data_IF_671608395300
#
_entry.id   IF_671608395300
#
_cell.length_a   1.000
_cell.length_b   1.000
_cell.length_c   1.000
_cell.angle_alpha   90.00
_cell.angle_beta   90.00
_cell.angle_gamma   90.00
#
_symmetry.space_group_name_H-M   'P 1'
#
loop_
_entity.id
_entity.type
_entity.pdbx_description
1 polymer ?
#
# COMPACT_ATOMS: atom_id res chain seq x y z
N UNK A 1 -5.33 2.37 1.82
CA UNK A 1 -4.50 1.24 1.45
C UNK A 1 -3.86 0.14 1.96
N UNK A 2 -3.37 -1.11 2.43
CA UNK A 2 -3.08 -1.95 2.79
C UNK A 2 -1.97 -1.70 2.90
N UNK A 3 -1.47 -1.42 4.17
CA UNK A 3 0.23 -0.97 4.95
C UNK A 3 0.88 -2.25 4.68
N UNK A 4 0.10 -3.82 4.69
CA UNK A 4 1.36 -4.79 4.91
C UNK A 4 1.85 -4.81 3.19
N UNK A 5 0.79 -5.32 2.80
CA UNK A 5 1.16 -5.76 1.25
C UNK A 5 1.23 -4.38 0.00
N UNK A 6 0.93 -2.97 0.72
CA UNK A 6 0.76 -2.12 0.02
C UNK A 6 -0.25 -1.64 -1.03
N UNK A 7 -1.05 -3.11 -0.76
CA UNK A 7 -2.35 -3.17 -1.82
C UNK A 7 -3.40 -1.97 -1.64
N UNK A 8 -3.70 -0.89 -2.94
CA UNK A 8 -4.35 -0.34 -3.04
C UNK A 8 -6.37 -0.92 -3.03
N UNK A 9 -6.73 -0.98 -1.56
CA UNK A 9 -8.03 -1.78 -1.38
C UNK A 9 -9.14 -1.20 -1.77
N UNK A 10 -9.09 0.36 -1.76
CA UNK A 10 -10.24 1.37 -2.15
C UNK A 10 -9.41 2.47 -2.93
N UNK A 11 -10.28 3.11 -3.99
CA UNK A 11 -10.20 4.32 -4.50
C UNK A 11 -11.24 4.86 -4.95
N UNK A 12 -11.69 5.80 -5.37
CA UNK A 12 -12.39 7.20 -5.72
C UNK A 12 -12.36 8.00 -6.14
N UNK A 13 -12.70 8.78 -6.74
CA UNK A 13 -12.39 10.36 -7.32
C UNK A 13 -14.06 10.85 -7.26
N UNK A 14 -13.92 12.08 -6.80
CA UNK A 14 -14.66 13.08 -6.59
C UNK A 14 -14.56 14.67 -6.91
N UNK A 15 -15.63 15.58 -7.53
CA UNK A 15 -15.30 16.96 -7.09
C UNK A 15 -14.94 17.71 -5.58
N UNK A 16 -15.63 17.13 -5.31
CA UNK A 16 -15.27 17.62 -3.34
C UNK A 16 -15.16 16.92 -2.64
N UNK A 17 -14.60 17.20 -1.70
CA UNK A 17 -13.56 16.11 -0.08
C UNK A 17 -15.23 16.63 0.87
N UNK A 18 -15.68 15.41 1.18
CA UNK A 18 -16.92 15.90 2.38
C UNK A 18 -16.79 14.31 2.74
N UNK A 19 -17.12 14.07 4.40
CA UNK A 19 -17.76 13.18 5.13
C UNK A 19 -18.34 11.57 4.81
N UNK A 20 -19.29 12.07 3.86
CA UNK A 20 -19.94 10.93 3.43
C UNK A 20 -19.36 10.18 2.69
N UNK A 21 -18.52 11.30 1.66
CA UNK A 21 -18.09 10.58 0.04
C UNK A 21 -16.84 9.40 0.84
N UNK A 22 -16.14 9.75 1.61
CA UNK A 22 -15.09 8.91 2.33
C UNK A 22 -16.16 7.91 3.05
N UNK A 23 -16.85 7.85 3.75
CA UNK A 23 -17.81 6.95 4.30
C UNK A 23 -18.08 5.79 3.72
N UNK A 24 -18.32 6.39 2.05
CA UNK A 24 -18.98 5.25 1.06
C UNK A 24 -17.78 4.93 0.41
N UNK A 25 -16.44 5.28 0.63
CA UNK A 25 -15.04 4.73 0.22
C UNK A 25 -15.16 3.66 0.68
N UNK A 26 -14.77 3.84 2.13
CA UNK A 26 -14.39 2.78 3.20
C UNK A 26 -15.06 1.64 3.48
N UNK A 27 -16.69 2.05 2.94
CA UNK A 27 -17.68 1.37 2.78
C UNK A 27 -17.57 -0.12 1.59
N UNK A 28 -17.51 0.45 0.66
CA UNK A 28 -17.14 0.07 -1.12
C UNK A 28 -15.85 -0.96 -0.31
N UNK A 29 -14.47 -0.17 -0.14
CA UNK A 29 -13.10 -0.99 0.51
C UNK A 29 -13.30 -2.38 1.28
N UNK A 30 -14.34 -2.20 2.49
CA UNK A 30 -14.54 -3.27 3.36
C UNK A 30 -15.06 -4.36 2.26
N UNK A 31 -16.53 -4.04 1.69
CA UNK A 31 -17.09 -5.30 0.86
C UNK A 31 -15.89 -5.65 -0.22
N UNK A 32 -15.17 -5.07 -0.93
CA UNK A 32 -14.74 -5.74 -2.19
C UNK A 32 -13.50 -6.74 -1.37
N UNK A 33 -13.12 -6.00 -0.03
CA UNK A 33 -11.66 -7.31 0.44
C UNK A 33 -12.24 -8.09 1.67
N UNK A 34 -13.58 -8.20 1.65
CA UNK A 34 -14.46 -8.92 2.51
C UNK A 34 -14.17 -8.58 4.01
N UNK A 35 -14.18 -7.97 4.42
CA UNK A 35 -13.20 -7.40 5.65
C UNK A 35 -14.90 -7.16 6.83
N UNK A 36 -15.88 -7.91 6.94
CA UNK A 36 -17.01 -7.58 7.52
C UNK A 36 -16.99 -8.93 8.67
N UNK A 37 -15.75 -9.38 8.80
CA UNK A 37 -15.59 -10.54 10.30
C UNK A 37 -14.56 -9.32 11.55
N UNK A 38 -15.95 -9.14 12.04
CA UNK A 38 -15.53 -8.46 13.67
C UNK A 38 -14.42 -8.73 14.64
N UNK A 39 -14.14 -10.10 14.05
CA UNK A 39 -13.14 -10.57 14.91
C UNK A 39 -11.49 -10.45 14.90
N UNK A 40 -11.34 -9.65 13.72
CA UNK A 40 -9.94 -9.32 13.10
C UNK A 40 -10.48 -7.52 12.65
N UNK A 41 -9.84 -6.82 14.26
CA UNK A 41 -10.14 -5.57 14.65
C UNK A 41 -8.89 -5.02 13.48
N UNK A 42 -9.63 -3.79 13.06
CA UNK A 42 -9.14 -2.95 11.55
C UNK A 42 -8.67 -1.82 12.43
N UNK A 43 -7.11 -1.41 11.63
CA UNK A 43 -7.01 0.10 11.93
C UNK A 43 -7.14 0.81 10.93
N UNK A 44 -8.11 1.96 10.66
CA UNK A 44 -7.45 2.91 9.74
C UNK A 44 -6.83 3.87 10.42
N UNK A 45 -5.84 3.87 9.96
CA UNK A 45 -4.74 5.18 9.95
C UNK A 45 -4.90 6.20 8.76
N UNK A 46 -5.03 7.59 8.98
CA UNK A 46 -5.75 8.68 8.21
C UNK A 46 -4.62 9.92 9.01
N UNK A 47 -4.41 10.98 7.91
CA UNK A 47 -3.85 11.75 8.03
C UNK A 47 -5.16 12.78 8.62
N UNK A 48 -4.55 14.26 9.41
CA UNK A 48 -5.73 14.74 9.99
C UNK A 48 -6.70 15.64 9.39
N UNK A 49 -6.72 15.62 8.02
CA UNK A 49 -7.67 16.68 7.06
C UNK A 49 -9.30 16.41 7.60
N UNK A 50 -9.66 17.38 6.57
CA UNK A 50 -11.15 17.76 7.69
C UNK A 50 -12.25 16.69 7.31
N UNK A 51 -12.42 16.08 5.90
CA UNK A 51 -13.47 14.97 5.51
C UNK A 51 -13.02 13.36 6.47
N UNK A 52 -11.73 13.27 6.94
CA UNK A 52 -11.67 12.42 7.88
C UNK A 52 -11.69 12.72 9.36
N UNK A 53 -12.08 13.68 9.96
CA UNK A 53 -12.31 14.06 11.08
C UNK A 53 -13.95 14.48 10.93
N UNK A 54 -14.77 14.39 10.24
CA UNK A 54 -15.92 14.69 9.71
C UNK A 54 -16.86 13.23 10.83
N UNK A 55 -18.27 13.87 11.43
CA UNK A 55 -18.38 13.31 12.36
C UNK A 55 -19.59 11.86 11.56
N UNK A 56 -19.98 12.26 10.24
CA UNK A 56 -20.09 11.17 9.53
C UNK A 56 -19.48 9.87 9.15
N UNK A 57 -18.36 10.16 8.91
CA UNK A 57 -16.94 9.21 8.37
C UNK A 57 -16.71 8.68 9.77
N UNK A 58 -16.28 8.95 11.34
CA UNK A 58 -16.23 8.90 12.38
C UNK A 58 -17.22 7.64 12.81
N UNK A 59 -18.54 7.77 12.53
CA UNK A 59 -19.60 6.84 12.94
C UNK A 59 -19.92 5.73 11.99
N UNK A 60 -19.20 6.07 10.84
CA UNK A 60 -19.25 4.88 9.55
C UNK A 60 -18.30 3.87 10.28
N UNK A 61 -16.78 4.59 10.17
CA UNK A 61 -15.75 3.64 10.65
C UNK A 61 -16.25 2.57 11.92
N UNK A 62 -16.76 3.34 12.88
CA UNK A 62 -17.32 2.40 14.22
C UNK A 62 -18.81 1.24 13.65
N UNK A 63 -19.60 1.68 13.06
CA UNK A 63 -20.59 0.70 12.09
C UNK A 63 -20.08 -0.56 12.19
N UNK A 64 -18.49 -0.24 11.11
CA UNK A 64 -17.74 -1.08 10.40
C UNK A 64 -16.67 -1.54 11.34
N UNK A 65 -17.07 -1.52 12.52
CA UNK A 65 -16.24 -2.08 13.63
C UNK A 65 -14.43 -1.57 13.43
N UNK A 66 -14.07 -0.39 12.84
CA UNK A 66 -13.23 0.21 12.34
C UNK A 66 -12.68 1.26 13.34
N UNK A 67 -11.19 0.81 14.01
CA UNK A 67 -10.61 2.09 14.89
C UNK A 67 -9.93 2.93 14.16
N UNK A 68 -10.07 4.08 14.27
CA UNK A 68 -9.96 5.20 13.95
C UNK A 68 -8.58 5.37 13.97
N UNK A 69 -7.16 5.76 13.70
CA UNK A 69 -5.87 6.36 14.07
C UNK A 69 -5.70 7.68 12.84
N UNK A 70 -5.02 8.51 13.80
CA UNK A 70 -4.68 9.96 13.62
C UNK A 70 -2.96 10.12 13.28
N UNK A 71 -2.58 10.45 12.43
CA UNK A 71 -1.26 10.98 12.09
C UNK A 71 -1.10 12.18 13.39
N UNK A 72 -0.28 11.96 14.26
CA UNK A 72 0.65 13.18 15.39
C UNK A 72 0.30 14.24 14.64
N UNK A 73 0.12 15.54 15.27
CA UNK A 73 0.59 16.87 14.73
C UNK A 73 2.13 17.22 14.70
N UNK A 74 1.86 17.43 12.97
CA UNK A 74 3.78 17.87 12.53
C UNK A 74 4.72 16.72 12.63
N UNK A 75 4.18 15.28 12.40
CA UNK A 75 4.94 14.64 11.80
C UNK A 75 4.42 13.89 10.59
N UNK A 76 5.16 14.24 9.74
CA UNK A 76 4.94 13.60 8.23
C UNK A 76 5.33 12.27 7.94
N UNK A 77 6.02 11.64 8.76
CA UNK A 77 6.37 10.12 8.31
C UNK A 77 4.95 9.62 8.59
N UNK A 78 4.27 9.86 8.85
CA UNK A 78 3.18 8.75 9.97
C UNK A 78 2.22 8.91 8.97
N UNK A 79 2.23 9.23 7.61
CA UNK A 79 1.29 9.32 6.08
C UNK A 79 2.46 8.32 4.84
N UNK A 80 3.72 8.19 5.45
CA UNK A 80 4.93 8.05 4.32
C UNK A 80 4.77 6.84 3.05
N UNK A 81 3.64 5.62 3.57
CA UNK A 81 3.10 5.02 2.73
C UNK A 81 2.08 5.66 1.42
N UNK A 82 1.17 6.43 2.17
CA UNK A 82 0.14 6.58 0.77
C UNK A 82 1.06 7.83 0.17
N UNK A 83 2.00 8.79 0.65
CA UNK A 83 2.76 9.80 0.22
C UNK A 83 3.28 8.92 -0.86
N UNK A 84 4.07 7.70 -0.75
CA UNK A 84 5.41 6.66 -1.55
C UNK A 84 4.18 6.37 -2.72
N UNK A 85 2.79 6.09 -2.57
CA UNK A 85 1.95 5.32 -3.59
C UNK A 85 1.16 6.69 -4.28
N UNK A 86 0.97 8.11 -3.83
CA UNK A 86 0.71 8.92 -4.58
C UNK A 86 2.09 9.21 -5.58
N UNK A 87 3.27 9.43 -5.27
CA UNK A 87 4.63 9.74 -6.15
C UNK A 87 4.41 8.87 -7.09
N UNK A 88 4.08 7.18 -6.76
CA UNK A 88 3.86 6.57 -7.65
C UNK A 88 3.37 6.96 -8.87
N UNK A 89 2.00 6.96 -8.59
CA UNK A 89 0.98 7.41 -9.10
C UNK A 89 1.51 8.43 -10.09
N UNK A 90 1.70 9.78 -9.74
CA UNK A 90 2.35 11.09 -10.55
C UNK A 90 3.39 10.54 -11.75
N UNK A 91 4.47 10.15 -11.58
CA UNK A 91 5.41 9.65 -11.64
C UNK A 91 5.13 8.32 -12.69
N UNK A 92 4.40 7.66 -12.65
CA UNK A 92 3.81 6.90 -13.39
C UNK A 92 3.47 7.58 -15.15
N UNK A 93 4.60 6.86 -16.21
CA UNK A 93 4.22 7.30 -18.03
C UNK A 93 2.28 7.24 -18.23
N UNK A 94 2.44 8.46 -18.73
CA UNK A 94 0.97 8.70 -18.77
C UNK A 94 -0.21 8.94 -17.79
N UNK A 95 0.43 9.78 -16.42
CA UNK A 95 -0.06 10.30 -15.92
C UNK A 95 -0.50 12.15 -16.53
N UNK A 96 -1.41 12.94 -17.16
CA UNK A 96 -1.70 13.82 -17.56
C UNK A 96 -1.16 15.21 -16.90
N UNK A 97 0.10 15.53 -17.69
CA UNK A 97 0.57 16.71 -17.25
C UNK A 97 -0.30 17.99 -17.27
N UNK A 98 -1.31 18.01 -17.71
CA UNK A 98 -2.26 19.40 -18.40
C UNK A 98 -3.56 18.80 -17.22
N UNK A 99 -3.82 17.76 -16.56
CA UNK A 99 -4.80 17.36 -16.05
C UNK A 99 -5.81 16.50 -16.43
N UNK A 100 -7.09 16.01 -16.46
CA UNK A 100 -8.31 15.68 -17.03
C UNK A 100 -9.10 16.63 -17.26
N UNK A 101 -9.59 16.35 -18.27
CA UNK A 101 -10.83 17.37 -18.92
C UNK A 101 -12.06 17.43 -18.55
N UNK A 102 -12.16 15.52 -17.67
CA UNK A 102 -13.67 15.48 -17.14
C UNK A 102 -13.79 14.33 -16.06
N UNK A 103 -13.75 14.48 -14.66
CA UNK A 103 -14.56 13.84 -13.88
C UNK A 103 -13.99 12.43 -14.22
N UNK A 104 -14.65 11.79 -15.42
CA UNK A 104 -15.19 10.72 -15.71
C UNK A 104 -13.66 9.95 -15.98
N UNK A 105 -13.04 10.99 -16.81
CA UNK A 105 -11.85 10.60 -17.05
C UNK A 105 -10.70 10.49 -16.40
N UNK A 106 -10.80 11.21 -15.46
CA UNK A 106 -9.51 11.25 -13.88
C UNK A 106 -10.51 10.05 -13.00
N UNK A 107 -11.67 9.72 -13.03
CA UNK A 107 -11.91 8.49 -12.51
C UNK A 107 -11.56 6.61 -13.14
N UNK A 108 -11.51 6.64 -14.46
CA UNK A 108 -11.51 5.45 -15.41
C UNK A 108 -8.99 5.44 -15.64
N UNK A 109 -9.14 7.00 -15.31
CA UNK A 109 -7.48 6.73 -15.63
C UNK A 109 -7.01 6.45 -13.87
N UNK A 110 -7.50 6.67 -12.80
CA UNK A 110 -7.17 5.97 -11.14
C UNK A 110 -7.46 5.08 -11.30
N UNK A 111 -8.89 3.96 -12.25
CA UNK A 111 -9.27 2.64 -12.07
C UNK A 111 -7.86 2.06 -12.79
N UNK A 112 -7.61 2.64 -13.86
CA UNK A 112 -6.38 1.76 -14.74
C UNK A 112 -4.93 1.81 -13.86
N UNK A 113 -4.78 2.81 -13.20
CA UNK A 113 -3.73 2.94 -12.44
C UNK A 113 -4.02 2.27 -11.34
N UNK A 114 -5.03 2.11 -10.73
CA UNK A 114 -4.92 0.75 -8.92
C UNK A 114 -4.94 -0.10 -10.01
N UNK A 115 -5.22 -0.78 -11.37
CA UNK A 115 -5.11 -2.17 -11.40
C UNK A 115 -3.98 -2.53 -11.65
N UNK A 116 -2.86 -2.09 -12.69
CA UNK A 116 -1.61 -1.35 -13.09
C UNK A 116 -0.98 -1.90 -11.38
N UNK A 117 -1.07 -0.77 -10.96
CA UNK A 117 -0.21 -0.72 -9.48
C UNK A 117 -0.66 -2.13 -8.54
N UNK A 118 -2.00 -3.10 -8.68
CA UNK A 118 -1.63 -3.97 -7.86
C UNK A 118 -1.54 -5.33 -8.40
N UNK A 119 -1.72 -5.08 -9.69
CA UNK A 119 -1.22 -6.38 -10.13
C UNK A 119 -0.12 -6.84 -11.37
N UNK A 120 0.60 -5.47 -11.75
CA UNK A 120 1.73 -5.59 -12.47
C UNK A 120 2.90 -4.95 -12.07
N UNK A 121 2.58 -3.83 -11.42
CA UNK A 121 3.68 -2.73 -10.48
C UNK A 121 4.67 -3.81 -9.38
N UNK A 122 5.65 -4.17 -9.92
CA UNK A 122 6.95 -4.85 -9.08
C UNK A 122 7.32 -4.23 -8.32
N UNK A 123 6.72 -4.37 -6.91
CA UNK A 123 6.93 -3.02 -5.63
C UNK A 123 8.67 -3.13 -5.22
N UNK A 124 9.13 -2.31 -5.51
CA UNK A 124 10.65 -2.80 -4.54
C UNK A 124 11.12 -3.11 -3.05
N UNK A 125 9.88 -2.45 -2.30
CA UNK A 125 10.16 -2.66 -1.14
C UNK A 125 9.32 -4.01 -0.67
N UNK A 126 8.57 -4.58 -1.63
CA UNK A 126 7.95 -6.10 -1.61
C UNK A 126 9.25 -7.25 -2.06
N UNK A 127 9.92 -6.61 -2.19
CA UNK A 127 11.30 -7.67 -3.14
C UNK A 127 10.52 -8.11 -4.44
N UNK A 128 10.49 -6.75 -5.33
CA UNK A 128 9.33 -7.07 -6.75
C UNK A 128 8.53 -8.57 -7.03
N UNK A 129 7.65 -8.50 -6.09
CA UNK A 129 6.52 -9.10 -6.24
C UNK A 129 5.32 -8.00 -6.04
N UNK A 130 4.12 -8.29 -6.65
CA UNK A 130 3.01 -7.42 -6.67
C UNK A 130 2.27 -7.31 -5.60
N UNK A 131 1.77 -5.70 -5.42
CA UNK A 131 1.34 -5.60 -3.88
C UNK A 131 -0.26 -6.69 -3.83
N UNK A 132 -1.07 -7.23 -5.02
CA UNK A 132 -1.66 -8.34 -4.80
C UNK A 132 -0.93 -9.43 -4.46
N UNK A 133 -0.11 -10.05 -5.22
CA UNK A 133 0.27 -11.33 -4.78
C UNK A 133 1.01 -10.77 -3.47
N UNK A 134 1.82 -10.16 -2.54
CA UNK A 134 1.92 -9.89 -1.36
C UNK A 134 0.20 -10.39 -0.40
N UNK A 135 -0.49 -9.65 -1.21
CA UNK A 135 -1.81 -9.79 -0.16
C UNK A 135 -2.68 -10.76 -0.38
N UNK A 136 -2.12 -11.45 -1.03
CA UNK A 136 -3.05 -12.99 -1.44
C UNK A 136 -2.12 -14.03 -0.76
N UNK A 137 -0.87 -13.75 -0.46
CA UNK A 137 0.10 -15.09 0.13
C UNK A 137 1.00 -15.45 -0.28
N UNK A 138 1.21 -15.46 -1.73
CA UNK A 138 1.60 -15.89 -3.05
C UNK A 138 3.02 -15.56 -2.76
N UNK A 139 3.12 -14.45 -1.85
CA UNK A 139 4.74 -13.71 -2.03
C UNK A 139 5.73 -14.94 -1.58
N UNK A 140 5.68 -15.78 -0.61
CA UNK A 140 6.28 -16.38 -0.03
C UNK A 140 6.91 -18.18 -1.11
N UNK A 141 6.04 -18.05 -1.96
CA UNK A 141 6.40 -19.45 -2.95
C UNK A 141 6.82 -18.39 -4.02
N UNK A 142 6.64 -17.39 -4.49
CA UNK A 142 7.38 -16.42 -5.80
C UNK A 142 8.76 -16.20 -5.03
N UNK A 143 9.12 -15.93 -3.83
CA UNK A 143 10.42 -15.72 -3.34
C UNK A 143 11.65 -16.71 -3.23
N UNK A 144 10.21 -18.10 -2.80
CA UNK A 144 11.41 -19.55 -3.05
C UNK A 144 11.75 -19.83 -3.86
N UNK A 145 10.96 -20.16 -4.94
CA UNK A 145 11.31 -20.35 -6.39
C UNK A 145 12.49 -18.87 -7.02
N UNK A 146 12.24 -17.75 -6.62
CA UNK A 146 13.19 -17.23 -6.97
C UNK A 146 14.59 -17.12 -6.39
N UNK A 147 14.56 -17.79 -5.24
CA UNK A 147 15.95 -17.87 -4.67
C UNK A 147 16.35 -19.06 -5.77
N UNK A 148 15.84 -19.90 -5.60
CA UNK A 148 16.59 -20.96 -6.11
C UNK A 148 16.78 -21.00 -8.03
N UNK A 149 16.78 -20.15 -8.48
CA UNK A 149 17.06 -19.68 -9.56
C UNK A 149 18.07 -19.26 -9.83
N UNK A 150 18.65 -17.98 -8.33
CA UNK A 150 19.52 -17.03 -7.94
C UNK A 150 20.71 -17.69 -7.51
N UNK A 151 20.27 -19.16 -6.96
CA UNK A 151 21.28 -19.90 -6.36
C UNK A 151 22.07 -21.11 -7.47
N UNK A 152 21.56 -21.60 -8.28
CA UNK A 152 21.83 -22.30 -9.65
C UNK A 152 22.58 -21.43 -10.58
N UNK A 153 21.98 -19.69 -10.69
CA UNK A 153 22.68 -19.25 -11.42
C UNK A 153 24.23 -19.05 -11.10
N UNK A 154 24.19 -18.61 -9.68
CA UNK A 154 25.50 -18.29 -8.79
C UNK A 154 26.35 -19.79 -9.30
N UNK A 155 25.86 -21.22 -8.78
CA UNK A 155 26.68 -22.19 -8.58
C UNK A 155 26.98 -22.29 -10.49
N UNK A 156 26.63 -21.96 -10.98
CA UNK A 156 26.25 -22.27 -12.55
C UNK A 156 28.16 -21.74 -12.93
N UNK A 157 28.05 -20.24 -12.60
CA UNK A 157 28.83 -18.63 -13.13
C UNK A 157 29.20 -18.36 -11.71
N UNK A 158 30.03 -18.63 -10.88
CA UNK A 158 30.62 -18.19 -9.64
C UNK A 158 31.39 -16.86 -9.62
N UNK A 159 31.95 -16.55 -10.99
CA UNK A 159 32.53 -15.22 -11.37
C UNK A 159 32.02 -14.35 -11.30
N UNK A 160 30.73 -14.38 -11.97
CA UNK A 160 29.70 -13.00 -12.12
C UNK A 160 29.45 -12.99 -10.57
N UNK A 161 29.39 -13.37 -9.66
CA UNK A 161 29.11 -13.05 -8.18
C UNK A 161 30.32 -12.29 -7.12
N UNK A 162 30.03 -11.13 -6.65
CA UNK A 162 31.19 -10.67 -5.68
C UNK A 162 30.58 -11.34 -4.16
N UNK A 163 29.74 -12.11 -3.92
CA UNK A 163 28.86 -12.17 -2.84
C UNK A 163 27.90 -13.66 -2.47
N UNK A 164 26.80 -13.28 -1.79
CA UNK A 164 25.33 -13.99 -1.69
C UNK A 164 24.75 -12.97 -2.49
N UNK A 165 23.89 -14.14 -2.63
CA UNK A 165 22.37 -13.65 -3.41
C UNK A 165 21.84 -12.87 -2.82
N UNK A 166 21.27 -11.87 -3.45
CA UNK A 166 20.52 -10.82 -2.79
C UNK A 166 19.43 -11.40 -1.58
N UNK A 167 18.83 -11.14 -0.27
CA UNK A 167 17.71 -10.84 0.37
C UNK A 167 16.94 -10.85 -0.22
N UNK A 168 15.79 -12.17 -0.14
CA UNK A 168 14.92 -12.16 -0.86
C UNK A 168 13.51 -13.31 0.44
N UNK A 169 13.67 -11.82 1.55
CA UNK A 169 12.43 -12.50 2.37
C UNK A 169 11.89 -11.01 2.73
N UNK A 170 10.77 -10.99 3.13
CA UNK A 170 10.12 -10.16 3.44
C UNK A 170 9.42 -10.15 5.04
N UNK A 171 9.60 -9.41 6.13
CA UNK A 171 9.06 -9.03 6.96
C UNK A 171 7.94 -9.81 7.27
N UNK A 172 7.32 -10.30 8.65
CA UNK A 172 6.11 -11.01 9.03
C UNK A 172 5.26 -9.69 9.93
N UNK A 173 6.12 -8.55 10.22
CA UNK A 173 5.17 -7.48 10.63
C UNK A 173 5.57 -6.24 9.77
N UNK A 174 4.81 -5.09 9.69
CA UNK A 174 5.25 -3.90 9.05
C UNK A 174 4.60 -2.89 10.14
N UNK A 175 5.18 -2.24 10.52
CA UNK A 175 5.00 -1.14 11.58
C UNK A 175 4.80 0.16 10.60
N UNK A 176 3.57 0.92 10.57
CA UNK A 176 3.44 2.31 10.32
C UNK A 176 4.44 3.10 11.14
N UNK A 177 4.57 3.25 12.36
CA UNK A 177 5.39 3.90 12.59
C UNK A 177 6.34 3.25 14.23
N UNK A 178 7.55 2.58 13.73
CA UNK A 178 8.32 1.73 14.61
C UNK A 178 8.29 2.80 15.60
N UNK A 179 8.42 2.25 16.76
CA UNK A 179 9.03 2.86 17.78
C UNK A 179 10.51 2.84 17.82
N UNK A 180 11.58 3.84 17.55
CA UNK A 180 12.61 4.22 18.00
C UNK A 180 13.66 3.22 18.19
N UNK A 181 13.05 2.31 19.27
CA UNK A 181 13.53 1.45 19.44
C UNK A 181 14.03 -0.26 18.87
N UNK A 182 13.30 0.16 18.11
CA UNK A 182 13.15 -1.47 16.97
C UNK A 182 13.54 -1.37 15.35
N UNK A 183 13.97 -0.32 15.33
CA UNK A 183 15.08 -0.27 14.31
C UNK A 183 16.43 -0.92 14.55
N UNK A 184 16.63 -2.20 13.64
CA UNK A 184 18.58 -2.54 13.75
C UNK A 184 19.44 -1.29 13.20
N UNK A 185 19.89 -0.60 13.30
CA UNK A 185 20.66 0.36 13.19
C UNK A 185 21.41 -0.54 11.87
N UNK A 186 20.65 0.29 10.73
CA UNK A 186 21.55 -0.11 9.22
C UNK A 186 23.05 0.26 9.24
N UNK A 187 23.76 -0.93 9.66
CA UNK A 187 25.31 -0.80 9.51
C UNK A 187 25.32 -0.02 8.06
N UNK A 188 26.42 1.48 8.05
CA UNK A 188 26.31 1.71 7.15
C UNK A 188 27.51 1.16 5.96
N UNK A 189 27.78 1.02 5.17
CA UNK A 189 28.49 1.35 4.02
C UNK A 189 28.82 2.51 3.57
#
# INVERSE_FOLDING_TARGET
>A
MDVFSRKIVGHEVYETETGELAAELIQKACWREHLTDRHKPLILHSDNGSPMKAATFLEKLYDLGITPSYSRPRVSNDNAFAESAFKTLKYRPGFPADGFATLAEAQDWVQQFTEWYNHEHRHSALRYVTPSQRHNGEAKGILTQRREVFEAAKQRHPERWSGDIRKLSLPDVVHLNPERDSVPQAAGL
#
